data_IF_907702643807
#
_entry.id   IF_907702643807
#
_cell.length_a   1.000
_cell.length_b   1.000
_cell.length_c   1.000
_cell.angle_alpha   90.00
_cell.angle_beta   90.00
_cell.angle_gamma   90.00
#
_symmetry.space_group_name_H-M   'P 1'
#
loop_
_entity.id
_entity.type
_entity.pdbx_description
1 polymer ?
#
# COMPACT_ATOMS: atom_id res chain seq x y z
N UNK A 1 14.64 -22.92 -6.80
CA UNK A 1 13.29 -22.42 -6.85
C UNK A 1 13.23 -21.13 -8.20
N UNK A 2 12.33 -21.57 -9.13
CA UNK A 2 12.37 -20.54 -10.32
C UNK A 2 11.50 -19.49 -9.73
N UNK A 3 12.32 -18.05 -9.54
CA UNK A 3 11.28 -17.12 -9.42
C UNK A 3 11.14 -16.93 -10.55
N UNK A 4 9.64 -17.01 -11.14
CA UNK A 4 8.92 -16.38 -11.96
C UNK A 4 8.40 -15.02 -11.79
N UNK A 5 8.80 -13.60 -12.34
CA UNK A 5 8.64 -12.79 -11.94
C UNK A 5 6.83 -12.65 -12.75
N UNK A 6 5.93 -13.07 -11.85
CA UNK A 6 4.87 -13.23 -12.77
C UNK A 6 3.97 -11.33 -12.79
N UNK A 7 3.03 -11.10 -13.71
CA UNK A 7 2.91 -9.62 -13.66
C UNK A 7 1.90 -9.29 -12.49
N UNK A 8 2.12 -8.67 -12.34
CA UNK A 8 1.22 -8.04 -11.10
C UNK A 8 -0.38 -7.43 -11.37
N UNK A 9 -0.75 -7.95 -11.26
CA UNK A 9 -2.34 -7.64 -11.76
C UNK A 9 -2.98 -6.21 -11.43
N UNK A 10 -3.21 -5.23 -12.66
CA UNK A 10 -3.76 -4.05 -12.44
C UNK A 10 -4.14 -3.43 -11.44
N UNK A 11 -5.18 -4.05 -10.88
CA UNK A 11 -6.06 -3.93 -9.91
C UNK A 11 -5.40 -4.05 -8.32
N UNK A 12 -4.44 -4.85 -8.06
CA UNK A 12 -2.82 -4.20 -7.07
C UNK A 12 -2.55 -3.70 -7.22
N UNK A 13 -1.82 -3.14 -8.38
CA UNK A 13 -0.58 -2.35 -8.99
C UNK A 13 -1.52 -0.67 -8.82
N UNK A 14 -2.69 -0.59 -8.15
CA UNK A 14 -3.57 0.72 -8.08
C UNK A 14 -3.30 0.78 -6.45
N UNK A 15 -3.84 -0.37 -5.83
CA UNK A 15 -3.40 -0.47 -4.04
C UNK A 15 -2.28 0.26 -3.80
N UNK A 16 -1.75 -0.72 -4.24
CA UNK A 16 0.04 -0.28 -4.30
C UNK A 16 0.20 1.15 -3.97
N UNK A 17 -0.17 1.73 -5.21
CA UNK A 17 0.34 2.84 -5.84
C UNK A 17 -0.35 3.55 -4.35
N UNK A 18 -1.54 3.66 -4.39
CA UNK A 18 -2.48 4.62 -3.53
C UNK A 18 -2.02 4.45 -1.89
N UNK A 19 -1.70 3.37 -1.33
CA UNK A 19 -1.48 3.21 -0.32
C UNK A 19 -0.25 3.67 -0.07
N UNK A 20 1.34 3.54 -0.97
CA UNK A 20 2.70 4.53 -1.21
C UNK A 20 2.11 5.72 -0.94
N UNK A 21 1.27 6.10 -2.18
CA UNK A 21 1.40 7.87 -1.85
C UNK A 21 0.53 8.27 -0.50
N UNK A 22 -0.07 7.48 0.21
CA UNK A 22 -0.37 7.94 1.19
C UNK A 22 0.53 8.02 2.33
N UNK A 23 1.34 6.81 2.11
CA UNK A 23 2.33 6.33 3.54
C UNK A 23 3.56 7.74 2.87
N UNK A 24 3.84 8.03 1.72
CA UNK A 24 4.53 8.88 1.42
C UNK A 24 4.13 10.48 2.27
N UNK A 25 3.17 10.97 1.72
CA UNK A 25 2.84 11.79 2.48
C UNK A 25 2.55 11.88 3.53
N UNK A 26 2.09 11.15 4.28
CA UNK A 26 2.19 11.35 5.77
C UNK A 26 3.86 11.38 6.05
N UNK A 27 4.63 10.73 6.31
CA UNK A 27 6.15 10.30 6.10
C UNK A 27 6.60 11.91 5.96
N UNK A 28 6.24 12.50 4.60
CA UNK A 28 6.88 13.81 4.31
C UNK A 28 6.10 14.79 5.45
N UNK A 29 4.59 14.80 5.58
CA UNK A 29 4.40 15.77 6.65
C UNK A 29 4.70 15.18 8.36
N UNK A 30 5.34 14.37 8.58
CA UNK A 30 6.33 13.94 9.80
C UNK A 30 7.16 14.71 10.16
N UNK A 31 7.75 14.95 8.40
CA UNK A 31 9.97 15.02 8.49
C UNK A 31 9.73 16.47 8.57
N UNK A 32 8.46 17.07 8.14
CA UNK A 32 8.56 18.68 7.84
C UNK A 32 8.50 19.49 9.17
N UNK A 33 7.83 18.52 10.17
CA UNK A 33 7.33 19.69 11.51
C UNK A 33 6.26 20.35 11.56
N UNK A 34 5.23 20.29 10.25
CA UNK A 34 4.48 20.46 9.80
C UNK A 34 2.86 20.27 10.84
N UNK A 35 2.50 20.97 11.46
CA UNK A 35 1.71 20.49 12.80
C UNK A 35 0.35 20.34 12.02
N UNK A 36 0.11 20.63 10.51
CA UNK A 36 -1.49 20.21 9.55
C UNK A 36 -2.23 19.43 10.36
N UNK A 37 -1.48 18.27 10.96
CA UNK A 37 -2.48 17.38 10.98
C UNK A 37 -1.55 17.12 12.86
N UNK A 38 -3.01 16.91 13.46
CA UNK A 38 -2.45 16.00 15.02
C UNK A 38 -1.54 14.63 14.91
N UNK A 39 -0.52 14.36 15.43
CA UNK A 39 0.02 13.18 15.31
C UNK A 39 -0.61 11.90 15.36
N UNK A 40 -2.04 11.90 16.39
CA UNK A 40 -2.68 10.83 16.42
C UNK A 40 -3.75 10.45 15.25
N UNK A 41 -4.08 11.74 14.56
CA UNK A 41 -4.75 11.70 12.92
C UNK A 41 -3.90 11.21 11.88
N UNK A 42 -2.25 11.80 11.78
CA UNK A 42 -1.19 11.46 10.84
C UNK A 42 -0.73 9.76 11.32
N UNK A 43 -0.87 9.21 12.46
CA UNK A 43 -0.91 8.11 12.63
C UNK A 43 -2.14 6.85 11.89
N UNK A 44 -3.43 7.45 12.50
CA UNK A 44 -4.46 6.79 11.67
C UNK A 44 -3.88 6.46 10.51
N UNK A 45 -4.13 7.83 9.49
CA UNK A 45 -3.55 7.86 8.40
C UNK A 45 -2.40 6.88 7.59
N UNK A 46 -1.90 7.00 8.47
CA UNK A 46 -0.79 5.77 8.00
C UNK A 46 -0.96 4.72 7.92
N UNK A 47 -1.93 4.30 9.09
CA UNK A 47 -2.44 2.92 9.14
C UNK A 47 -2.88 2.36 7.82
N UNK A 48 -4.46 3.17 7.67
CA UNK A 48 -5.01 3.44 6.55
C UNK A 48 -4.23 3.07 5.53
N UNK A 49 -3.20 3.59 5.30
CA UNK A 49 -1.89 3.65 3.90
C UNK A 49 -1.67 2.36 3.58
N UNK A 50 -1.02 1.63 4.93
CA UNK A 50 -0.51 0.50 4.86
C UNK A 50 -1.57 -0.70 5.36
N UNK A 51 -3.00 -0.94 5.66
CA UNK A 51 -3.97 -1.25 5.45
C UNK A 51 -4.45 -1.25 3.33
N UNK A 52 -4.17 -0.33 3.16
CA UNK A 52 -4.85 -0.35 1.20
C UNK A 52 -3.85 -1.07 0.92
N UNK A 53 -2.46 -0.90 1.25
CA UNK A 53 -1.23 -1.53 0.46
C UNK A 53 -1.68 -2.96 0.96
N UNK A 54 -2.28 -3.53 2.20
CA UNK A 54 -2.34 -4.80 2.49
C UNK A 54 -3.50 -5.56 1.41
N UNK A 55 -4.52 -4.60 1.12
CA UNK A 55 -5.53 -5.48 0.31
C UNK A 55 -4.89 -5.52 -0.71
N UNK A 56 -4.38 -4.57 -1.52
CA UNK A 56 -3.70 -4.88 -3.35
C UNK A 56 -3.06 -6.24 -2.76
N UNK A 57 -2.39 -6.68 -1.87
CA UNK A 57 -1.45 -8.17 -1.74
C UNK A 57 -2.21 -8.84 -1.55
N UNK A 58 -3.53 -8.93 -1.12
CA UNK A 58 -4.57 -9.62 -1.06
C UNK A 58 -5.13 -10.00 -2.36
N UNK A 59 -5.14 -9.30 -2.85
CA UNK A 59 -5.81 -9.61 -4.68
C UNK A 59 -4.90 -10.30 -5.71
N UNK A 60 -3.39 -9.55 -5.16
CA UNK A 60 -2.57 -10.19 -5.91
C UNK A 60 -2.00 -11.63 -5.73
N UNK A 61 -2.32 -12.09 -4.29
CA UNK A 61 -2.08 -13.24 -4.03
C UNK A 61 -3.58 -14.12 -4.59
N UNK A 62 -4.43 -13.59 -4.63
CA UNK A 62 -5.78 -14.26 -4.96
C UNK A 62 -5.52 -14.27 -6.32
N UNK A 63 -5.23 -13.42 -7.22
CA UNK A 63 -5.41 -13.45 -8.49
C UNK A 63 -4.16 -14.74 -8.95
N UNK A 64 -2.86 -14.90 -7.98
CA UNK A 64 -1.99 -15.50 -8.67
C UNK A 64 -2.13 -16.90 -8.44
N UNK A 65 -3.04 -17.43 -7.27
CA UNK A 65 -3.42 -18.82 -6.86
C UNK A 65 -4.77 -19.24 -7.63
N UNK A 66 -5.23 -18.03 -8.12
CA UNK A 66 -6.26 -18.64 -9.35
C UNK A 66 -5.87 -18.61 -10.79
N UNK A 67 -4.75 -18.54 -11.27
CA UNK A 67 -3.78 -18.18 -12.41
C UNK A 67 -2.89 -19.59 -12.64
N UNK A 68 -2.77 -20.48 -11.02
CA UNK A 68 -1.58 -21.66 -11.26
C UNK A 68 -2.99 -22.91 -11.32
N UNK A 69 -4.13 -22.65 -10.74
CA UNK A 69 -5.09 -23.94 -11.78
C UNK A 69 -5.70 -23.93 -12.69
#
# INVERSE_FOLDING_TARGET
MKIKFAKIPLAALFFYSAGFAIIGFCLGVFYSGNHWLSELRLQQLFIIGALVVTVGSAINIVVQFKKRK
#
